data_IF_633529829374
#
_entry.id   IF_633529829374
#
_cell.length_a   1.000
_cell.length_b   1.000
_cell.length_c   1.000
_cell.angle_alpha   90.00
_cell.angle_beta   90.00
_cell.angle_gamma   90.00
#
_symmetry.space_group_name_H-M   'P 1'
#
loop_
_entity.id
_entity.type
_entity.pdbx_description
1 polymer ?
#
# COMPACT_ATOMS: atom_id res chain seq x y z
N UNK A 1 5.91 -9.17 -1.48
CA UNK A 1 5.85 -9.05 -2.62
C UNK A 1 7.20 -9.69 -3.34
N UNK A 2 7.52 -10.45 -4.58
CA UNK A 2 8.36 -10.94 -5.51
C UNK A 2 9.43 -10.39 -6.22
N UNK A 3 9.36 -8.97 -6.03
CA UNK A 3 10.16 -8.13 -6.59
C UNK A 3 11.48 -8.40 -5.51
N UNK A 4 12.71 -8.01 -6.89
CA UNK A 4 14.02 -7.84 -6.08
C UNK A 4 14.07 -6.28 -5.30
N UNK A 5 14.93 -6.07 -4.37
CA UNK A 5 14.52 -4.72 -3.90
C UNK A 5 15.42 -3.61 -5.10
N UNK A 6 16.66 -4.11 -5.53
CA UNK A 6 16.89 -3.35 -6.74
C UNK A 6 16.72 -2.80 -7.76
N UNK A 7 14.82 -3.86 -8.28
CA UNK A 7 14.05 -3.65 -9.04
C UNK A 7 13.64 -2.35 -8.73
N UNK A 8 12.99 -2.42 -7.39
CA UNK A 8 11.43 -1.80 -6.73
C UNK A 8 12.67 -0.55 -6.73
N UNK A 9 14.24 -0.33 -6.50
CA UNK A 9 14.71 0.73 -6.18
C UNK A 9 15.01 1.54 -7.23
N UNK A 10 15.45 1.00 -8.37
CA UNK A 10 15.21 1.10 -9.71
C UNK A 10 13.88 1.81 -9.88
N UNK A 11 13.19 1.29 -10.10
CA UNK A 11 11.78 1.37 -10.53
C UNK A 11 11.06 3.02 -10.29
N UNK A 12 11.76 2.87 -9.06
CA UNK A 12 11.30 4.24 -8.19
C UNK A 12 11.80 5.11 -8.22
N UNK A 13 13.32 4.91 -8.24
CA UNK A 13 14.23 5.99 -8.26
C UNK A 13 14.36 6.33 -6.63
N UNK A 14 14.60 5.30 -6.31
CA UNK A 14 14.89 5.32 -4.36
C UNK A 14 15.85 4.70 -3.94
N UNK A 15 16.40 4.84 -3.00
CA UNK A 15 17.32 4.53 -2.14
C UNK A 15 16.83 3.66 -1.10
N UNK A 16 17.56 2.32 -0.93
CA UNK A 16 16.86 1.58 -0.13
C UNK A 16 17.54 1.92 1.83
N UNK A 17 16.96 2.15 2.43
CA UNK A 17 17.60 2.34 3.84
C UNK A 17 17.22 1.25 4.89
N UNK A 18 17.93 1.22 5.61
CA UNK A 18 17.89 0.17 6.77
C UNK A 18 17.72 -1.51 6.32
N UNK A 19 16.77 -2.55 6.68
CA UNK A 19 16.13 -3.54 6.18
C UNK A 19 15.15 -3.65 5.66
N UNK A 20 15.02 -3.86 4.43
CA UNK A 20 14.08 -4.02 3.91
C UNK A 20 13.29 -5.61 3.60
N UNK A 21 11.95 -5.93 3.79
CA UNK A 21 11.75 -6.86 3.64
C UNK A 21 12.04 -7.98 2.36
N UNK A 22 12.28 -9.01 2.79
CA UNK A 22 12.52 -10.18 1.87
C UNK A 22 11.56 -10.48 1.28
N UNK A 23 11.58 -10.72 -0.46
CA UNK A 23 10.89 -11.79 -1.18
C UNK A 23 9.54 -12.35 -0.47
N UNK A 24 8.65 -11.92 -0.68
CA UNK A 24 7.23 -13.17 -0.19
C UNK A 24 6.21 -12.65 -1.07
N UNK A 25 5.77 -14.26 -1.20
CA UNK A 25 4.41 -14.01 -1.98
C UNK A 25 2.84 -13.83 -1.32
N UNK A 26 3.22 -13.97 0.16
CA UNK A 26 1.83 -14.19 1.13
C UNK A 26 2.25 -13.07 2.11
N UNK A 27 2.44 -12.06 2.03
CA UNK A 27 2.36 -10.80 2.98
C UNK A 27 0.58 -10.76 3.60
N UNK A 28 0.64 -10.56 5.07
CA UNK A 28 -0.37 -10.67 5.64
C UNK A 28 -0.16 -9.11 6.60
N UNK A 29 -1.96 -8.73 6.62
CA UNK A 29 -1.48 -7.10 7.64
C UNK A 29 -0.67 -7.87 8.87
N UNK A 30 -0.45 -6.44 9.40
CA UNK A 30 0.61 -6.64 10.43
C UNK A 30 2.29 -6.98 10.06
N UNK A 31 2.60 -7.55 9.13
CA UNK A 31 3.91 -7.65 8.85
C UNK A 31 4.32 -6.66 8.58
N UNK A 32 5.47 -6.68 8.27
CA UNK A 32 6.69 -5.35 7.53
C UNK A 32 6.72 -5.86 5.83
N UNK A 33 6.44 -4.37 5.37
CA UNK A 33 5.94 -4.42 4.07
C UNK A 33 7.30 -3.20 3.57
N UNK A 34 7.24 -3.25 2.43
CA UNK A 34 8.34 -2.36 1.49
C UNK A 34 7.47 -0.69 1.39
N UNK A 35 7.77 0.22 1.33
CA UNK A 35 7.47 1.48 1.75
C UNK A 35 8.21 2.88 0.65
N UNK A 36 7.76 3.00 -0.23
CA UNK A 36 8.25 3.99 -0.75
C UNK A 36 7.75 5.51 -0.56
N UNK A 37 8.90 6.36 0.01
CA UNK A 37 8.76 7.73 0.84
C UNK A 37 9.11 8.69 0.50
N UNK A 38 8.99 9.95 -0.25
CA UNK A 38 10.20 11.23 -0.13
C UNK A 38 10.39 11.50 1.06
N UNK A 39 12.11 11.40 1.37
CA UNK A 39 13.10 12.04 2.65
C UNK A 39 12.52 14.03 2.48
N UNK A 40 13.19 14.05 3.24
CA UNK A 40 13.08 15.33 3.55
C UNK A 40 14.56 16.07 3.15
N UNK A 41 15.01 15.22 2.76
CA UNK A 41 16.46 15.51 1.76
C UNK A 41 15.85 15.73 0.23
N UNK A 42 14.48 15.74 -0.24
CA UNK A 42 14.15 15.45 -1.42
C UNK A 42 14.41 13.80 -2.34
N UNK A 43 15.11 13.50 -1.39
CA UNK A 43 15.58 11.73 -2.08
C UNK A 43 14.12 10.79 -1.49
N UNK A 44 14.01 9.99 -2.40
CA UNK A 44 13.03 8.84 -2.21
C UNK A 44 14.09 7.84 -2.14
N UNK A 45 13.02 7.21 -0.40
CA UNK A 45 13.45 6.22 0.28
C UNK A 45 12.84 4.79 -0.01
N UNK A 46 13.50 3.97 -0.30
CA UNK A 46 12.57 2.26 -0.28
C UNK A 46 12.67 1.51 1.23
N UNK A 47 11.92 1.72 2.31
CA UNK A 47 12.02 1.29 3.87
C UNK A 47 10.91 0.40 4.04
N UNK A 48 11.43 -0.10 5.35
CA UNK A 48 10.67 -0.89 5.84
C UNK A 48 9.09 -0.51 6.80
N UNK A 49 7.95 -0.45 6.32
CA UNK A 49 6.98 -0.48 7.20
C UNK A 49 6.24 -1.21 7.75
N UNK A 50 5.69 -0.89 9.44
CA UNK A 50 4.92 -2.45 9.69
C UNK A 50 3.37 -2.08 8.95
N UNK A 51 2.75 -2.73 8.79
CA UNK A 51 1.05 -2.49 8.07
C UNK A 51 -0.02 -3.02 9.15
N UNK A 52 0.03 -1.58 9.66
CA UNK A 52 -0.93 -1.46 10.46
C UNK A 52 -0.92 -0.16 11.26
N UNK A 53 -1.36 1.56 10.68
CA UNK A 53 -0.79 2.47 10.74
C UNK A 53 -1.40 3.10 12.34
N UNK A 54 -0.03 3.38 12.96
CA UNK A 54 0.04 3.59 14.14
C UNK A 54 -0.25 4.95 14.69
N UNK A 55 -1.06 6.03 14.65
CA UNK A 55 -0.94 8.00 14.68
C UNK A 55 -0.46 8.26 15.71
N UNK A 56 0.38 9.08 15.18
CA UNK A 56 1.73 9.66 16.56
C UNK A 56 1.04 9.87 17.48
N UNK A 57 -0.26 10.15 17.99
CA UNK A 57 -0.73 10.50 19.44
C UNK A 57 -1.18 9.37 19.91
N UNK A 58 -0.84 8.35 19.98
CA UNK A 58 -0.98 6.54 20.07
C UNK A 58 -0.23 6.40 21.33
N UNK A 59 -1.05 5.99 22.67
CA UNK A 59 0.18 5.74 23.81
C UNK A 59 0.33 4.21 23.22
N UNK A 60 -0.39 3.21 22.53
CA UNK A 60 -0.24 2.27 22.28
C UNK A 60 -0.04 1.93 20.97
N UNK A 61 1.16 0.60 20.76
CA UNK A 61 1.37 0.20 19.56
C UNK A 61 -0.25 -0.60 18.88
N UNK A 62 -1.39 -0.91 19.53
CA UNK A 62 -2.45 -1.96 19.18
C UNK A 62 -3.71 -0.97 19.66
N UNK A 63 -4.27 -0.33 18.38
CA UNK A 63 -5.61 -0.22 18.38
C UNK A 63 -6.55 -0.71 18.49
N UNK A 64 -7.62 -0.27 18.78
CA UNK A 64 -9.11 -1.32 19.16
C UNK A 64 -9.90 -1.48 18.25
N UNK A 65 -9.35 -0.97 17.29
CA UNK A 65 -10.03 -1.49 15.78
C UNK A 65 -8.46 -1.22 14.65
N UNK A 66 -8.86 -2.38 13.28
CA UNK A 66 -7.91 -2.42 12.41
C UNK A 66 -7.25 -1.41 11.46
N UNK A 67 -5.93 -0.70 11.41
CA UNK A 67 -5.96 0.17 10.72
C UNK A 67 -4.83 -0.47 9.13
N UNK A 68 -5.04 -1.48 9.04
CA UNK A 68 -4.19 -2.16 7.78
C UNK A 68 -4.94 -1.19 6.79
N UNK A 69 -6.26 -0.65 6.43
CA UNK A 69 -6.86 0.04 5.28
C UNK A 69 -7.57 1.29 5.77
N UNK A 70 -7.17 2.41 5.40
CA UNK A 70 -7.55 3.36 5.01
C UNK A 70 -8.39 3.67 4.03
N UNK A 71 -10.12 4.12 3.94
CA UNK A 71 -10.99 4.07 3.13
C UNK A 71 -11.13 6.14 2.73
N UNK A 72 -10.49 5.90 0.97
CA UNK A 72 -10.24 6.94 0.69
C UNK A 72 -11.39 8.31 0.64
N UNK A 73 -12.73 7.63 1.23
CA UNK A 73 -13.96 8.80 1.17
C UNK A 73 -13.98 9.47 2.33
N UNK A 74 -13.54 8.97 3.01
CA UNK A 74 -13.48 9.18 5.07
C UNK A 74 -11.88 9.90 5.41
N UNK A 75 -10.88 9.46 4.22
CA UNK A 75 -9.90 9.29 5.10
C UNK A 75 -9.25 10.98 5.86
N UNK A 76 -9.64 12.21 5.38
CA UNK A 76 -9.71 13.20 5.45
C UNK A 76 -10.11 13.79 7.36
N UNK A 77 -11.52 12.97 7.06
CA UNK A 77 -12.40 13.00 8.53
C UNK A 77 -11.78 12.33 9.80
N UNK A 78 -10.81 11.29 9.55
CA UNK A 78 -10.47 10.39 10.51
C UNK A 78 -9.44 10.52 10.73
N UNK A 79 -9.68 11.28 12.18
CA UNK A 79 -8.43 11.40 13.03
C UNK A 79 -7.19 11.08 13.34
N UNK A 80 -7.31 9.07 12.96
CA UNK A 80 -6.28 8.86 12.42
C UNK A 80 -5.59 8.31 11.56
N UNK A 81 -6.12 8.83 10.04
CA UNK A 81 -5.77 9.00 8.92
C UNK A 81 -5.26 10.33 7.98
N UNK A 82 -6.24 11.52 9.00
CA UNK A 82 -5.95 12.68 8.16
C UNK A 82 -4.67 13.53 8.17
N UNK A 83 -4.16 13.58 9.52
CA UNK A 83 -2.45 14.46 9.48
C UNK A 83 -1.57 13.37 8.10
N UNK A 84 -1.90 12.09 8.07
CA UNK A 84 -0.98 11.30 7.17
C UNK A 84 -1.68 11.38 5.67
N UNK A 85 -2.58 11.30 5.38
CA UNK A 85 -3.27 11.54 4.14
C UNK A 85 -3.00 12.93 3.55
N UNK A 86 -2.58 14.05 4.50
CA UNK A 86 -2.27 15.31 4.10
C UNK A 86 -0.69 15.78 3.65
N UNK A 87 0.10 14.60 4.77
CA UNK A 87 1.32 15.20 4.89
C UNK A 87 2.23 14.05 4.70
N UNK A 88 2.05 12.71 4.95
CA UNK A 88 2.66 11.28 5.07
C UNK A 88 2.16 10.21 3.99
N UNK A 89 2.00 10.64 2.55
CA UNK A 89 1.99 9.67 1.57
C UNK A 89 2.85 9.09 1.32
N UNK A 90 2.79 7.76 1.10
CA UNK A 90 3.37 6.58 0.59
C UNK A 90 3.10 5.96 -0.43
N UNK A 91 4.12 5.31 -1.89
CA UNK A 91 3.65 4.15 -2.21
C UNK A 91 3.87 2.70 -1.57
N UNK A 92 3.50 1.57 -1.74
CA UNK A 92 3.44 0.13 -1.48
C UNK A 92 3.26 -0.67 -2.32
N UNK A 93 5.01 -0.78 -3.38
CA UNK A 93 5.05 -1.31 -4.24
C UNK A 93 4.29 -2.78 -3.78
N UNK A 94 3.61 -3.56 -4.58
CA UNK A 94 3.26 -4.90 -4.75
C UNK A 94 3.46 -5.93 -6.66
N UNK A 95 3.96 -7.19 -6.47
CA UNK A 95 3.53 -7.43 -8.04
C UNK A 95 1.79 -7.82 -8.00
N UNK A 96 0.95 -8.02 -7.25
CA UNK A 96 -0.39 -8.13 -7.09
C UNK A 96 -0.95 -7.90 -5.69
N UNK A 97 -1.87 -8.37 -5.39
CA UNK A 97 -2.96 -8.22 -4.39
C UNK A 97 -4.00 -9.62 -4.46
N UNK A 98 -4.50 -10.24 -3.49
CA UNK A 98 -5.05 -11.31 -3.32
C UNK A 98 -6.50 -10.61 -2.73
N UNK A 99 -7.98 -11.41 -2.98
CA UNK A 99 -9.09 -10.87 -3.00
C UNK A 99 -9.58 -11.96 -2.90
N UNK A 100 -11.00 -12.25 -2.07
CA UNK A 100 -11.52 -13.74 -1.79
C UNK A 100 -12.86 -13.32 -2.15
N UNK A 101 -13.63 -14.10 -3.19
CA UNK A 101 -14.81 -14.13 -3.84
C UNK A 101 -15.49 -15.20 -2.87
N UNK A 102 -16.61 -14.57 -2.21
CA UNK A 102 -17.51 -14.81 -0.82
C UNK A 102 -16.36 -16.03 0.13
N UNK A 103 -15.79 -14.96 0.57
CA UNK A 103 -14.34 -15.64 1.68
C UNK A 103 -13.95 -17.01 1.38
N UNK A 104 -13.88 -17.47 0.12
CA UNK A 104 -13.25 -18.82 0.35
C UNK A 104 -12.45 -18.81 -0.85
N UNK A 105 -12.76 -18.16 -2.09
CA UNK A 105 -12.08 -18.53 -3.50
C UNK A 105 -10.96 -17.80 -3.46
N UNK A 106 -9.70 -17.29 -3.63
CA UNK A 106 -8.98 -16.58 -3.56
C UNK A 106 -8.30 -16.04 -4.82
N UNK A 107 -8.51 -15.09 -5.61
CA UNK A 107 -8.25 -14.37 -6.60
C UNK A 107 -6.63 -13.46 -6.59
N UNK A 108 -6.02 -13.47 -7.49
CA UNK A 108 -4.67 -12.57 -7.50
C UNK A 108 -5.01 -12.07 -8.79
N UNK A 109 -4.99 -10.72 -8.40
CA UNK A 109 -5.12 -9.22 -9.36
C UNK A 109 -3.41 -8.83 -9.33
N UNK A 110 -3.17 -8.59 -10.61
CA UNK A 110 -1.70 -8.11 -10.96
C UNK A 110 -2.16 -7.29 -12.67
N UNK A 111 -1.16 -6.55 -12.93
CA UNK A 111 -0.73 -5.50 -14.07
C UNK A 111 -0.79 -7.13 -15.16
N UNK A 112 -0.66 -6.69 -16.43
CA UNK A 112 -0.56 -7.28 -17.79
C UNK A 112 1.14 -7.23 -18.01
N UNK A 113 1.82 -6.62 -17.25
CA UNK A 113 3.42 -6.21 -18.10
C UNK A 113 4.29 -6.57 -16.98
N UNK A 114 3.83 -7.12 -16.15
CA UNK A 114 4.92 -7.83 -14.90
C UNK A 114 5.49 -6.27 -14.06
N UNK A 115 4.86 -5.05 -14.23
CA UNK A 115 5.38 -3.77 -13.67
C UNK A 115 4.98 -4.10 -12.31
N UNK A 116 5.37 -3.44 -11.04
CA UNK A 116 4.97 -3.72 -9.71
C UNK A 116 3.36 -2.45 -9.79
N UNK A 117 3.02 -2.78 -9.43
CA UNK A 117 1.40 -2.29 -8.52
C UNK A 117 1.90 -1.52 -7.72
N UNK A 118 1.65 -0.08 -8.01
CA UNK A 118 1.79 1.19 -6.87
C UNK A 118 0.85 1.33 -5.82
N UNK A 119 0.73 0.77 -5.24
CA UNK A 119 -0.19 1.25 -4.17
C UNK A 119 -0.31 2.50 -3.33
N UNK A 120 -1.39 3.38 -3.31
CA UNK A 120 -1.55 4.29 -2.56
C UNK A 120 -1.35 3.79 -1.32
N UNK A 121 -0.52 4.29 -0.23
CA UNK A 121 -0.39 4.28 1.46
C UNK A 121 -0.41 5.51 1.74
N UNK A 122 -0.88 5.51 3.29
CA UNK A 122 -0.54 6.30 4.20
C UNK A 122 0.38 5.55 5.31
N UNK A 123 1.61 6.88 6.02
CA UNK A 123 2.35 6.25 6.94
C UNK A 123 2.61 7.45 7.87
N UNK A 124 3.38 6.71 8.99
CA UNK A 124 2.94 7.32 10.19
C UNK A 124 4.75 7.19 11.06
N UNK A 125 4.73 7.51 11.76
CA UNK A 125 6.68 7.67 12.55
C UNK A 125 5.43 7.73 13.87
N UNK A 126 6.03 6.74 14.49
CA UNK A 126 5.55 6.64 16.01
C UNK A 126 6.71 5.58 16.82
N UNK A 127 6.63 6.07 17.83
CA UNK A 127 7.14 5.68 19.20
C UNK A 127 6.20 6.34 20.41
N UNK A 128 6.00 4.81 21.69
CA UNK A 128 5.31 4.96 22.43
C UNK A 128 5.48 6.24 23.32
N UNK A 129 6.98 5.98 24.02
CA UNK A 129 7.32 7.07 24.64
C UNK A 129 9.00 8.16 24.22
N UNK A 130 9.43 8.88 24.33
CA UNK A 130 10.47 10.28 23.62
C UNK A 130 11.33 9.01 23.63
N UNK A 131 11.71 7.79 24.56
CA UNK A 131 12.50 7.64 24.41
C UNK A 131 12.77 5.85 24.00
N UNK A 132 11.53 5.58 23.13
CA UNK A 132 11.80 4.66 22.38
C UNK A 132 12.24 5.04 21.15
N UNK A 133 12.84 4.03 20.38
CA UNK A 133 12.99 4.10 18.80
C UNK A 133 12.06 4.27 18.06
N UNK A 134 11.82 5.10 16.85
CA UNK A 134 10.85 5.27 16.03
C UNK A 134 10.51 4.25 15.18
N UNK A 135 9.09 4.15 15.26
CA UNK A 135 8.82 2.94 14.21
C UNK A 135 7.77 3.43 12.79
N UNK A 136 8.07 2.84 11.73
CA UNK A 136 7.44 3.71 10.35
C UNK A 136 6.31 2.38 10.88
N UNK A 137 5.11 3.11 10.65
CA UNK A 137 4.06 2.44 10.31
C UNK A 137 3.11 2.61 8.72
N UNK A 138 2.47 2.27 8.45
CA UNK A 138 1.66 2.34 7.29
C UNK A 138 0.54 1.57 7.10
N UNK A 139 -0.29 2.33 6.14
CA UNK A 139 -1.83 1.77 5.95
C UNK A 139 -2.09 1.72 3.97
N UNK A 140 -2.88 0.79 3.81
CA UNK A 140 -3.16 1.18 2.37
C UNK A 140 -4.73 1.99 2.29
N UNK A 141 -4.42 3.24 1.16
CA UNK A 141 -5.62 3.79 0.90
C UNK A 141 -6.68 2.08 -0.33
N UNK A 142 -8.13 2.34 -0.22
CA UNK A 142 -8.97 1.65 -0.76
C UNK A 142 -10.22 2.88 -0.86
N UNK A 143 -10.75 1.78 -2.14
CA UNK A 143 -12.21 2.24 -2.50
C UNK A 143 -12.72 1.96 -3.14
N UNK A 144 -14.09 2.17 -3.23
CA UNK A 144 -15.03 1.42 -4.31
C UNK A 144 -14.27 0.18 -5.14
N UNK A 145 -14.80 -0.56 -5.13
CA UNK A 145 -14.41 -1.89 -6.69
C UNK A 145 -14.85 -0.91 -7.63
N UNK A 146 -14.25 -1.11 -9.12
CA UNK A 146 -14.72 -0.71 -10.21
C UNK A 146 -15.45 -2.17 -10.53
N UNK A 147 -16.00 -2.27 -11.35
CA UNK A 147 -17.01 -3.82 -11.97
C UNK A 147 -16.13 -5.09 -11.94
N UNK A 148 -15.37 -4.53 -12.69
CA UNK A 148 -13.87 -6.26 -13.02
C UNK A 148 -14.13 -6.42 -11.55
N UNK A 149 -13.56 -5.82 -10.26
CA UNK A 149 -13.10 -6.18 -8.86
C UNK A 149 -14.62 -6.22 -8.33
N UNK A 150 -15.13 -6.10 -8.24
CA UNK A 150 -16.85 -6.04 -7.85
C UNK A 150 -17.67 -7.01 -8.14
N UNK A 151 -16.97 -7.69 -9.38
CA UNK A 151 -17.88 -9.36 -8.99
C UNK A 151 -16.55 -10.08 -8.36
N UNK A 152 -15.52 -9.99 -7.56
CA UNK A 152 -15.23 -10.55 -6.35
C UNK A 152 -15.45 -10.15 -5.03
N UNK A 153 -15.03 -8.75 -5.10
CA UNK A 153 -14.93 -8.48 -3.32
C UNK A 153 -15.39 -6.59 -4.12
N UNK A 154 -16.13 -5.56 -2.80
CA UNK A 154 -16.99 -4.58 -3.31
C UNK A 154 -15.53 -3.24 -2.69
N UNK A 155 -14.66 -3.81 -2.41
CA UNK A 155 -13.28 -2.43 -2.19
C UNK A 155 -11.97 -3.50 -2.79
N UNK A 156 -11.39 -2.70 -3.12
CA UNK A 156 -10.00 -2.43 -3.90
C UNK A 156 -8.91 -1.44 -3.24
N UNK A 157 -7.66 -1.71 -3.74
CA UNK A 157 -6.70 -0.56 -3.46
C UNK A 157 -7.00 0.86 -4.30
N UNK A 158 -6.77 1.79 -3.92
CA UNK A 158 -6.15 3.00 -4.54
C UNK A 158 -4.33 2.54 -5.50
N UNK A 159 -4.90 2.99 -6.80
CA UNK A 159 -3.75 2.58 -7.48
C UNK A 159 -3.02 3.67 -7.94
N UNK A 160 -1.86 4.15 -7.63
CA UNK A 160 -1.04 5.58 -8.13
C UNK A 160 -0.09 5.33 -9.70
N UNK A 161 -0.63 6.00 -10.84
CA UNK A 161 -0.09 5.91 -12.05
C UNK A 161 1.09 6.36 -11.99
N UNK A 162 2.22 6.24 -13.16
CA UNK A 162 3.64 6.91 -12.94
C UNK A 162 3.47 8.01 -13.23
N UNK A 163 3.28 8.40 -14.00
CA UNK A 163 2.68 10.28 -14.16
C UNK A 163 2.29 11.22 -12.76
N UNK A 164 1.36 10.17 -11.75
CA UNK A 164 1.14 11.12 -10.36
C UNK A 164 2.22 10.38 -9.61
N UNK A 165 3.09 9.55 -9.45
CA UNK A 165 3.58 9.15 -8.66
C UNK A 165 4.96 10.58 -7.48
N UNK A 166 4.84 11.34 -8.44
CA UNK A 166 5.83 12.34 -7.82
C UNK A 166 4.81 13.38 -6.95
N UNK A 167 3.40 13.93 -7.35
CA UNK A 167 2.30 14.51 -7.06
C UNK A 167 1.91 13.82 -5.98
N UNK A 168 1.51 12.35 -5.67
CA UNK A 168 1.11 11.77 -5.16
C UNK A 168 2.13 11.71 -3.67
N UNK A 169 3.72 11.78 -4.09
CA UNK A 169 4.46 11.56 -2.56
C UNK A 169 4.86 13.05 -1.94
N UNK A 170 4.64 14.15 -2.90
CA UNK A 170 4.98 15.27 -2.84
C UNK A 170 4.25 15.77 -1.47
N UNK A 171 4.69 16.28 0.17
CA UNK A 171 4.04 16.67 1.05
C UNK A 171 3.40 18.21 1.23
N UNK A 172 3.97 18.90 -0.28
CA UNK A 172 3.49 20.44 -0.03
C UNK A 172 1.92 20.44 -1.16
N UNK A 173 1.34 19.13 -1.50
CA UNK A 173 0.45 19.34 -2.16
C UNK A 173 -0.54 19.13 -1.66
N UNK A 174 -2.36 19.39 -1.50
CA UNK A 174 -3.02 19.46 -0.51
C UNK A 174 -3.81 17.92 -1.24
N UNK A 175 -3.87 17.57 0.23
CA UNK A 175 -4.92 16.15 0.16
C UNK A 175 -6.26 16.20 -0.50
N UNK A 176 -6.95 17.73 -0.22
CA UNK A 176 -8.00 17.73 -1.27
C UNK A 176 -7.81 18.01 -2.94
N UNK A 177 -6.92 17.74 -3.32
CA UNK A 177 -6.50 18.33 -5.06
C UNK A 177 -5.81 16.62 -4.78
N UNK A 178 -5.07 15.95 -4.38
CA UNK A 178 -4.41 14.86 -5.12
C UNK A 178 -5.23 13.83 -5.03
N UNK A 179 -6.00 13.61 -3.67
CA UNK A 179 -7.23 12.37 -3.35
C UNK A 179 -8.15 12.39 -4.98
N UNK A 180 -9.36 12.99 -5.34
CA UNK A 180 -9.67 12.65 -6.53
C UNK A 180 -8.72 12.23 -7.71
N UNK A 181 -8.03 13.01 -7.75
CA UNK A 181 -6.90 12.52 -8.81
C UNK A 181 -6.56 11.25 -9.06
N UNK A 182 -5.79 11.01 -7.48
CA UNK A 182 -5.10 9.37 -7.18
C UNK A 182 -6.57 8.41 -7.61
N UNK A 183 -7.83 9.12 -7.34
CA UNK A 183 -8.99 8.24 -7.38
C UNK A 183 -9.47 8.12 -8.93
N UNK A 184 -9.30 8.88 -10.05
CA UNK A 184 -9.25 8.98 -10.97
C UNK A 184 -8.43 8.37 -12.10
N UNK A 185 -7.27 8.46 -11.64
CA UNK A 185 -6.23 7.81 -12.57
C UNK A 185 -6.27 6.02 -11.95
N UNK A 186 -6.79 5.72 -10.76
CA UNK A 186 -6.66 4.18 -10.31
C UNK A 186 -8.09 3.56 -11.13
N UNK A 187 -8.87 4.31 -11.06
CA UNK A 187 -10.11 3.83 -12.17
C UNK A 187 -9.78 3.20 -13.45
N UNK A 188 -8.75 4.00 -13.81
CA UNK A 188 -8.71 3.52 -14.93
C UNK A 188 -7.25 2.36 -15.24
N UNK A 189 -6.66 2.25 -14.26
CA UNK A 189 -5.71 1.07 -13.79
C UNK A 189 -6.64 -0.16 -13.57
N UNK A 190 -6.98 0.09 -12.41
CA UNK A 190 -8.70 -1.11 -12.45
C UNK A 190 -8.88 -1.66 -13.20
N UNK A 191 -9.58 -0.65 -14.36
CA UNK A 191 -10.02 -1.57 -15.67
C UNK A 191 -9.19 -2.61 -16.63
N UNK A 192 -8.01 -2.40 -16.52
CA UNK A 192 -6.98 -3.35 -17.05
C UNK A 192 -6.20 -4.12 -16.39
N UNK A 193 -6.34 -4.55 -14.87
CA UNK A 193 -5.79 -5.42 -14.36
C UNK A 193 -6.59 -6.96 -14.98
N UNK A 194 -5.91 -8.11 -15.19
CA UNK A 194 -6.08 -9.00 -14.90
C UNK A 194 -6.48 -9.67 -13.66
N UNK A 195 -7.16 -10.97 -13.60
CA UNK A 195 -7.02 -11.61 -12.30
C UNK A 195 -7.37 -13.23 -12.94
N UNK A 196 -7.12 -14.33 -12.16
CA UNK A 196 -7.36 -15.70 -11.86
C UNK A 196 -7.62 -16.18 -10.54
N UNK A 197 -8.22 -17.04 -10.55
CA UNK A 197 -8.43 -17.60 -9.14
C UNK A 197 -6.73 -18.55 -9.19
N UNK A 198 -6.67 -18.70 -7.54
CA UNK A 198 -5.09 -19.50 -7.29
C UNK A 198 -5.64 -20.66 -6.07
N UNK A 199 -4.74 -20.92 -5.96
CA UNK A 199 -4.61 -21.86 -4.61
C UNK A 199 -4.62 -21.19 -2.91
N UNK A 200 -5.54 -22.22 -2.17
CA UNK A 200 -5.37 -21.42 -1.16
C UNK A 200 -4.13 -20.94 -0.14
N UNK A 201 -3.90 -19.79 0.15
CA UNK A 201 -2.63 -19.47 0.68
C UNK A 201 -2.32 -19.64 1.86
N UNK A 202 -1.69 -21.18 1.81
CA UNK A 202 -1.31 -21.44 3.33
C UNK A 202 0.18 -21.58 3.64
N UNK A 203 1.06 -21.76 2.00
CA UNK A 203 2.71 -21.42 2.14
C UNK A 203 2.96 -19.91 1.58
N UNK A 204 4.29 -20.09 1.96
CA UNK A 204 4.71 -19.02 1.20
C UNK A 204 6.05 -18.83 0.11
N UNK A 205 5.32 -18.91 -1.57
CA UNK A 205 6.24 -19.37 -2.96
C UNK A 205 5.48 -19.07 -4.25
N UNK A 206 6.30 -18.75 -5.27
CA UNK A 206 5.48 -18.70 -6.25
C UNK A 206 4.13 -19.66 -7.05
N UNK A 207 4.15 -20.73 -6.42
CA UNK A 207 3.04 -21.22 -6.90
C UNK A 207 1.81 -20.68 -6.00
N UNK A 208 1.67 -19.43 -5.23
CA UNK A 208 0.93 -18.59 -4.73
C UNK A 208 -0.33 -17.76 -5.74
N UNK A 209 0.46 -17.61 -6.80
CA UNK A 209 0.46 -16.58 -8.21
C UNK A 209 -0.11 -17.31 -8.99
N UNK A 210 0.21 -18.59 -9.09
CA UNK A 210 0.12 -19.91 -10.01
C UNK A 210 -1.88 -19.79 -10.05
N UNK A 211 -2.08 -19.72 -12.01
CA UNK A 211 -3.58 -20.05 -12.20
C UNK A 211 -3.61 -21.22 -11.68
N UNK A 212 -4.89 -21.29 -11.33
CA UNK A 212 -5.56 -22.99 -10.89
C UNK A 212 -5.88 -23.26 -12.63
#
# INVERSE_FOLDING_TARGET
MDYVIDELADFYRAIPTGTVPERSWNIKPTNAIATILDGKDEVRHLASSHWSLIPPWSRTSTLNFPTFNARIESVLEKRTYQHAAQFQRCIIPASGYYEWRNHKDPFYFSLHDETPLSIAGLYSWWRATPNDPWNLTSTIVTREATENVASIHNRMPVFITPDIQDEWLDPKGTAQDILPAAQSHSEELAMNLQFWQVKPLKDDGPALISKL
#
